data_IF_811578285329
#
_entry.id   IF_811578285329
#
_cell.length_a   1.000
_cell.length_b   1.000
_cell.length_c   1.000
_cell.angle_alpha   90.00
_cell.angle_beta   90.00
_cell.angle_gamma   90.00
#
_symmetry.space_group_name_H-M   'P 1'
#
loop_
_entity.id
_entity.type
_entity.pdbx_description
1 polymer ?
#
# COMPACT_ATOMS: atom_id res chain seq x y z
N UNK A 1 41.68 -8.64 -11.87
CA UNK A 1 40.29 -9.65 -11.63
C UNK A 1 39.24 -8.86 -10.77
N UNK A 2 38.12 -8.30 -11.25
CA UNK A 2 37.05 -7.91 -11.14
C UNK A 2 36.60 -8.90 -10.86
N UNK A 3 36.01 -9.17 -9.37
CA UNK A 3 34.87 -9.46 -8.80
C UNK A 3 33.80 -9.03 -8.82
N UNK A 4 33.18 -9.40 -10.14
CA UNK A 4 31.32 -9.47 -9.74
C UNK A 4 30.95 -9.89 -9.11
N UNK A 5 30.78 -9.11 -7.67
CA UNK A 5 29.62 -9.64 -6.72
C UNK A 5 28.49 -9.67 -7.58
N UNK A 6 28.27 -10.70 -7.89
CA UNK A 6 26.30 -10.99 -8.02
C UNK A 6 25.61 -11.14 -6.84
N UNK A 7 24.58 -9.38 -7.03
CA UNK A 7 24.23 -9.17 -6.36
C UNK A 7 23.08 -10.30 -5.94
N UNK A 8 23.34 -10.98 -5.21
CA UNK A 8 22.72 -12.34 -3.92
C UNK A 8 21.69 -11.51 -3.77
N UNK A 9 20.16 -12.76 -4.44
CA UNK A 9 19.24 -12.25 -4.61
C UNK A 9 18.55 -12.79 -3.28
N UNK A 10 18.16 -11.61 -2.31
CA UNK A 10 16.94 -11.99 -1.55
C UNK A 10 15.59 -11.82 -1.24
N UNK A 11 14.99 -11.21 -2.39
CA UNK A 11 13.92 -11.31 -2.71
C UNK A 11 12.94 -11.83 -3.88
N UNK A 12 11.83 -12.84 -4.01
CA UNK A 12 11.52 -12.62 -4.96
C UNK A 12 10.54 -11.63 -5.42
N UNK A 13 10.16 -10.70 -4.84
CA UNK A 13 9.74 -9.91 -5.18
C UNK A 13 9.29 -8.94 -3.76
N UNK A 14 9.43 -7.45 -4.42
CA UNK A 14 9.65 -6.27 -3.51
C UNK A 14 8.22 -5.47 -3.92
N UNK A 15 7.55 -5.18 -3.05
CA UNK A 15 6.08 -4.47 -3.17
C UNK A 15 6.32 -3.14 -2.81
N UNK A 16 5.96 -1.95 -3.83
CA UNK A 16 5.82 -0.79 -3.60
C UNK A 16 4.17 -0.28 -3.48
N UNK A 17 3.84 0.12 -2.15
CA UNK A 17 2.62 0.89 -2.20
C UNK A 17 1.79 1.43 -1.02
N UNK A 18 0.66 1.50 -0.66
CA UNK A 18 -0.28 2.40 0.02
C UNK A 18 -0.31 1.21 1.69
N UNK A 19 0.58 1.96 2.71
CA UNK A 19 0.98 1.55 4.05
C UNK A 19 -0.74 1.62 4.28
N UNK A 20 -1.60 0.92 4.14
CA UNK A 20 -3.17 0.76 5.32
C UNK A 20 -3.16 0.24 5.87
N UNK A 21 -4.18 0.31 7.51
CA UNK A 21 -4.41 -0.41 8.44
C UNK A 21 -6.05 -0.67 8.36
N UNK A 22 -6.39 -1.97 7.92
CA UNK A 22 -7.65 -2.18 7.28
C UNK A 22 -8.37 -2.13 9.11
N UNK A 23 -9.46 -1.59 9.66
CA UNK A 23 -10.10 -1.69 10.60
C UNK A 23 -11.77 -2.19 10.16
N UNK A 24 -11.55 -3.29 10.22
CA UNK A 24 -13.05 -4.33 10.06
C UNK A 24 -14.11 -4.28 10.86
N UNK A 25 -14.93 -4.07 11.16
CA UNK A 25 -16.61 -4.23 12.19
C UNK A 25 -17.63 -4.44 11.57
N UNK A 26 -17.50 -5.04 12.32
CA UNK A 26 -19.78 -5.53 11.59
C UNK A 26 -20.74 -5.16 12.26
N UNK A 27 -21.53 -4.13 11.56
CA UNK A 27 -22.68 -3.32 12.31
C UNK A 27 -23.78 -3.58 11.33
N UNK A 28 -24.72 -2.46 11.82
CA UNK A 28 -25.86 -2.50 11.15
C UNK A 28 -26.68 -1.84 10.18
N UNK A 29 -26.97 -1.97 9.44
CA UNK A 29 -27.33 -0.79 8.59
C UNK A 29 -27.82 0.67 9.05
N UNK A 30 -28.16 0.74 10.07
CA UNK A 30 -28.63 1.48 10.91
C UNK A 30 -27.56 2.74 10.91
N UNK A 31 -26.09 1.73 11.42
CA UNK A 31 -25.25 2.88 11.47
C UNK A 31 -24.35 3.25 9.73
N UNK A 32 -24.95 2.48 9.12
CA UNK A 32 -24.98 3.19 7.59
C UNK A 32 -25.32 4.27 7.32
N UNK A 33 -27.14 4.12 7.71
CA UNK A 33 -27.90 5.41 7.41
C UNK A 33 -27.51 6.54 8.52
N UNK A 34 -27.10 6.47 9.72
CA UNK A 34 -26.46 7.39 10.87
C UNK A 34 -25.69 7.84 10.40
N UNK A 35 -24.46 7.40 9.70
CA UNK A 35 -23.44 8.04 9.10
C UNK A 35 -22.96 8.26 7.68
N UNK A 36 -24.60 8.53 7.06
CA UNK A 36 -24.51 9.11 5.43
C UNK A 36 -23.52 8.26 4.54
N UNK A 37 -23.12 7.39 4.99
CA UNK A 37 -22.32 6.10 4.29
C UNK A 37 -23.34 5.67 3.03
N UNK A 38 -22.37 5.26 1.85
CA UNK A 38 -22.94 5.11 0.43
C UNK A 38 -22.22 3.21 0.71
N UNK A 39 -23.57 2.36 1.26
CA UNK A 39 -23.55 0.97 0.98
C UNK A 39 -22.69 0.18 0.18
N UNK A 40 -22.05 -0.45 0.23
CA UNK A 40 -21.11 -1.17 -0.45
C UNK A 40 -20.20 -0.41 -1.69
N UNK A 41 -20.06 0.66 -1.73
CA UNK A 41 -18.84 1.26 -1.87
C UNK A 41 -17.68 1.81 -1.07
N UNK A 42 -17.01 2.24 -1.93
CA UNK A 42 -15.09 2.78 -1.24
C UNK A 42 -15.50 4.15 -1.43
N UNK A 43 -15.09 4.91 -0.33
CA UNK A 43 -14.93 6.45 -0.58
C UNK A 43 -13.68 6.67 0.11
N UNK A 44 -13.08 7.94 -0.18
CA UNK A 44 -11.66 8.62 0.73
C UNK A 44 -12.73 9.86 1.12
N UNK A 45 -11.88 9.87 2.40
CA UNK A 45 -12.82 10.59 3.56
C UNK A 45 -11.50 11.43 3.96
N UNK A 46 -11.84 12.43 4.35
CA UNK A 46 -10.79 13.44 5.32
C UNK A 46 -9.91 12.85 7.06
N UNK A 47 -9.10 13.07 7.26
CA UNK A 47 -8.93 13.17 8.61
C UNK A 47 -9.79 13.15 9.85
N UNK A 48 -10.40 14.17 9.71
CA UNK A 48 -11.32 14.34 10.60
C UNK A 48 -12.36 13.56 10.86
N UNK A 49 -13.25 13.43 9.47
CA UNK A 49 -14.02 12.49 8.78
C UNK A 49 -13.93 10.68 9.44
N UNK A 50 -12.36 10.60 9.29
CA UNK A 50 -11.81 9.30 9.48
C UNK A 50 -11.45 9.01 11.32
N UNK A 51 -11.22 10.18 12.21
CA UNK A 51 -11.27 10.31 13.33
C UNK A 51 -12.98 9.54 14.00
N UNK A 52 -13.71 10.83 13.12
CA UNK A 52 -15.27 10.30 13.72
C UNK A 52 -15.79 9.01 13.49
N UNK A 53 -15.59 8.59 12.21
CA UNK A 53 -16.01 7.15 12.37
C UNK A 53 -15.34 5.88 12.88
N UNK A 54 -13.88 6.12 13.03
CA UNK A 54 -13.56 5.22 14.01
C UNK A 54 -13.49 5.56 15.55
N UNK A 55 -14.14 6.28 16.05
CA UNK A 55 -14.63 6.56 17.20
C UNK A 55 -15.81 6.05 17.58
N UNK A 56 -16.67 6.08 16.68
CA UNK A 56 -18.30 5.86 16.48
C UNK A 56 -18.48 4.10 15.91
N UNK A 57 -17.04 3.32 15.70
CA UNK A 57 -17.21 2.03 15.00
C UNK A 57 -17.54 1.10 16.65
N UNK A 58 -18.33 -0.10 16.29
CA UNK A 58 -17.68 -1.00 17.62
C UNK A 58 -16.19 -1.53 17.00
N UNK A 59 -16.02 -1.66 18.42
CA UNK A 59 -14.51 -2.83 18.11
C UNK A 59 -14.28 -3.77 17.08
N UNK A 60 -13.62 -3.59 16.43
CA UNK A 60 -13.58 -4.10 15.09
C UNK A 60 -11.94 -5.15 15.27
N UNK A 61 -11.29 -5.21 13.99
CA UNK A 61 -10.18 -6.00 13.95
C UNK A 61 -9.82 -5.34 13.18
N UNK A 62 -7.88 -4.90 13.64
CA UNK A 62 -6.81 -4.40 13.32
C UNK A 62 -5.73 -4.99 12.70
N UNK A 63 -5.66 -4.85 10.96
CA UNK A 63 -4.91 -5.43 10.37
C UNK A 63 -4.37 -4.73 9.58
N UNK A 64 -2.71 -5.23 8.95
CA UNK A 64 -2.39 -4.43 8.10
C UNK A 64 -3.70 -4.54 6.61
N UNK A 65 -3.34 -3.64 5.74
CA UNK A 65 -4.24 -3.61 4.32
C UNK A 65 -3.38 -3.07 3.36
N UNK A 66 -3.79 -2.85 2.57
CA UNK A 66 -3.45 -2.02 1.16
C UNK A 66 -3.44 -3.02 -0.08
N UNK A 67 -3.70 -2.76 -1.28
CA UNK A 67 -2.90 -4.04 -2.10
C UNK A 67 -2.09 -4.74 -2.54
N UNK A 68 -1.33 -3.65 -2.23
CA UNK A 68 0.24 -4.25 -2.40
C UNK A 68 1.07 -4.88 -1.54
N UNK A 69 0.64 -4.62 0.01
CA UNK A 69 0.63 -5.23 1.11
C UNK A 69 -0.03 -6.87 1.39
N UNK A 70 -0.88 -6.53 0.56
CA UNK A 70 -1.97 -7.95 0.71
C UNK A 70 -0.88 -8.84 -0.19
N UNK A 71 -0.69 -8.30 -1.02
CA UNK A 71 0.08 -9.04 -2.16
C UNK A 71 1.29 -9.53 -1.88
N UNK A 72 2.33 -9.25 -1.79
CA UNK A 72 3.21 -9.46 0.04
C UNK A 72 3.04 -10.43 0.43
N UNK A 73 2.36 -10.39 1.53
CA UNK A 73 1.45 -11.52 2.51
C UNK A 73 1.51 -12.63 1.86
N UNK A 74 0.49 -12.54 0.67
CA UNK A 74 0.15 -14.24 0.04
C UNK A 74 1.53 -14.30 -1.01
N UNK A 75 2.55 -13.49 -1.46
CA UNK A 75 3.60 -14.29 -1.57
C UNK A 75 4.17 -14.91 -0.80
N UNK A 76 4.42 -14.52 0.97
CA UNK A 76 5.00 -15.00 1.65
C UNK A 76 4.17 -16.22 2.29
N UNK A 77 2.98 -16.45 2.65
CA UNK A 77 2.45 -17.22 2.62
C UNK A 77 2.08 -18.18 1.77
N UNK A 78 2.49 -18.34 0.58
CA UNK A 78 2.96 -19.34 -0.46
C UNK A 78 4.51 -20.02 -0.72
N UNK A 79 5.25 -19.24 0.19
CA UNK A 79 6.19 -19.42 0.37
C UNK A 79 7.72 -18.91 -0.09
N UNK A 80 7.49 -17.90 -0.77
CA UNK A 80 8.12 -16.88 -1.33
C UNK A 80 8.57 -16.01 -0.50
N UNK A 81 9.70 -15.40 -0.75
CA UNK A 81 10.40 -14.45 0.11
C UNK A 81 9.78 -12.82 -0.55
N UNK A 82 9.49 -12.07 0.36
CA UNK A 82 8.82 -11.13 -0.07
C UNK A 82 9.28 -9.88 0.57
N UNK A 83 9.28 -8.52 0.53
CA UNK A 83 9.55 -7.46 1.14
C UNK A 83 8.28 -6.40 0.48
N UNK A 84 8.15 -5.40 1.66
CA UNK A 84 7.64 -4.07 0.67
C UNK A 84 8.17 -2.93 1.35
N UNK A 85 7.79 -2.01 0.73
CA UNK A 85 8.24 -0.47 1.14
C UNK A 85 6.83 0.33 0.42
N UNK A 86 6.72 1.25 1.64
CA UNK A 86 5.38 2.26 2.47
C UNK A 86 5.94 3.14 3.40
N UNK A 87 5.15 4.22 3.35
CA UNK A 87 4.97 5.23 4.43
C UNK A 87 3.87 5.00 5.89
N UNK A 88 4.55 4.84 6.67
CA UNK A 88 3.58 4.75 7.93
C UNK A 88 3.87 5.88 9.07
N UNK A 89 3.07 6.16 9.91
CA UNK A 89 3.80 7.40 11.20
C UNK A 89 3.71 6.53 12.68
N UNK A 90 4.82 7.00 13.40
CA UNK A 90 4.95 6.82 14.85
C UNK A 90 3.88 6.61 15.57
N UNK A 91 2.85 6.51 14.93
CA UNK A 91 1.54 5.88 15.63
C UNK A 91 1.38 4.35 15.97
N UNK A 92 0.22 4.19 16.83
CA UNK A 92 -0.49 3.25 16.99
C UNK A 92 -0.91 2.00 15.99
N UNK A 93 -1.33 3.01 14.94
CA UNK A 93 -1.85 2.15 13.35
C UNK A 93 -0.29 1.86 12.95
N UNK A 94 0.54 2.64 12.58
CA UNK A 94 1.82 2.40 12.02
C UNK A 94 2.50 1.03 12.87
N UNK A 95 2.15 0.57 14.27
CA UNK A 95 2.55 -0.33 15.15
C UNK A 95 2.21 -0.85 14.59
N UNK A 96 0.62 -1.40 14.96
CA UNK A 96 -0.21 -2.55 14.12
C UNK A 96 0.07 -3.01 12.51
N UNK A 97 0.38 -1.76 11.65
CA UNK A 97 0.87 -2.37 10.51
C UNK A 97 2.33 -2.62 10.35
N UNK A 98 3.44 -2.54 11.08
CA UNK A 98 4.61 -3.03 11.47
C UNK A 98 4.50 -4.58 11.56
N UNK A 99 3.89 -4.35 13.13
CA UNK A 99 3.85 -5.85 13.55
C UNK A 99 3.53 -7.05 12.62
N UNK A 100 1.99 -6.63 12.14
CA UNK A 100 1.34 -7.41 11.37
C UNK A 100 2.19 -7.98 9.81
N UNK A 101 2.94 -6.90 9.15
CA UNK A 101 4.08 -7.20 8.42
C UNK A 101 4.93 -8.26 8.45
N UNK A 102 5.89 -8.07 10.02
CA UNK A 102 6.67 -8.81 10.20
C UNK A 102 5.82 -10.54 10.92
N UNK A 103 4.73 -10.26 11.41
CA UNK A 103 4.22 -11.57 11.75
C UNK A 103 4.20 -12.55 10.32
N UNK A 104 3.24 -11.81 8.92
CA UNK A 104 4.06 -12.65 8.28
C UNK A 104 4.72 -12.76 6.85
N UNK A 105 6.21 -12.57 7.71
CA UNK A 105 7.12 -13.03 6.87
C UNK A 105 7.74 -11.68 6.02
N UNK A 106 7.17 -10.88 5.87
CA UNK A 106 7.54 -10.05 4.86
C UNK A 106 8.11 -8.84 5.86
N UNK A 107 9.31 -9.02 5.05
CA UNK A 107 10.27 -7.76 5.06
C UNK A 107 9.90 -6.43 4.67
N UNK A 108 10.05 -4.86 5.63
CA UNK A 108 9.25 -3.76 5.95
C UNK A 108 10.06 -3.13 6.00
N UNK A 109 10.53 -2.30 5.08
CA UNK A 109 11.06 -0.68 4.89
C UNK A 109 10.50 0.43 5.07
N UNK A 110 10.46 1.10 5.23
CA UNK A 110 9.51 2.34 5.43
C UNK A 110 10.31 3.55 5.90
N UNK A 111 9.35 4.29 5.40
CA UNK A 111 9.39 6.00 5.42
C UNK A 111 8.47 6.11 6.63
N UNK A 112 9.19 7.37 7.85
CA UNK A 112 8.24 8.02 8.96
C UNK A 112 8.20 9.28 8.74
N UNK A 113 6.79 9.12 8.99
CA UNK A 113 6.70 10.71 9.14
C UNK A 113 6.12 10.94 10.71
N UNK A 114 5.80 12.23 11.11
CA UNK A 114 5.32 12.62 12.31
C UNK A 114 4.41 13.55 12.03
N UNK A 115 4.03 14.13 11.13
CA UNK A 115 3.21 15.47 10.65
C UNK A 115 1.35 14.87 10.57
N UNK A 116 1.25 13.41 9.69
CA UNK A 116 0.16 12.76 9.07
C UNK A 116 -0.19 11.74 10.15
N UNK A 117 -1.39 11.18 10.45
CA UNK A 117 -1.39 9.83 11.22
C UNK A 117 -1.09 9.10 9.82
N UNK A 118 -0.73 7.10 10.03
CA UNK A 118 -0.90 6.75 9.46
C UNK A 118 -2.52 5.99 9.14
N UNK A 119 -2.19 5.82 7.61
CA UNK A 119 -3.64 5.56 6.87
C UNK A 119 -4.16 4.10 7.32
N UNK A 120 -5.59 4.34 7.22
CA UNK A 120 -6.70 3.52 7.64
C UNK A 120 -8.12 3.29 6.67
N UNK A 121 -8.11 1.98 6.33
CA UNK A 121 -9.18 1.73 6.03
C UNK A 121 -10.54 1.78 6.76
N UNK A 122 -11.85 2.14 7.30
CA UNK A 122 -12.80 2.03 7.65
C UNK A 122 -13.64 0.55 7.21
N UNK A 123 -13.50 -0.39 7.41
CA UNK A 123 -14.91 -1.56 6.10
C UNK A 123 -15.94 -1.93 7.40
N UNK A 124 -16.95 -1.08 7.11
CA UNK A 124 -17.97 -1.62 7.75
C UNK A 124 -18.79 -2.88 6.97
N UNK A 125 -19.14 -3.80 7.98
CA UNK A 125 -19.67 -5.08 6.96
C UNK A 125 -21.18 -5.15 7.69
N UNK A 126 -22.32 -4.79 7.20
CA UNK A 126 -23.19 -5.23 7.09
C UNK A 126 -24.05 -6.67 7.25
N UNK A 127 -24.76 -7.46 7.64
CA UNK A 127 -25.43 -8.72 8.12
C UNK A 127 -25.67 -9.61 6.48
N UNK A 128 -26.04 -8.49 5.26
CA UNK A 128 -26.18 -9.09 4.02
C UNK A 128 -24.43 -8.96 3.37
N UNK A 129 -23.44 -8.98 4.47
CA UNK A 129 -22.02 -9.51 3.85
C UNK A 129 -21.40 -8.01 2.90
N UNK A 130 -21.97 -6.50 3.00
CA UNK A 130 -22.01 -5.56 2.36
C UNK A 130 -21.12 -5.24 2.58
N UNK A 131 -19.55 -4.63 2.10
CA UNK A 131 -18.44 -3.85 2.75
C UNK A 131 -18.58 -2.39 2.22
N UNK A 132 -18.49 -1.66 3.10
CA UNK A 132 -18.90 -0.63 3.11
C UNK A 132 -17.32 0.37 3.43
N UNK A 133 -16.47 1.41 2.62
CA UNK A 133 -15.10 1.18 2.98
C UNK A 133 -14.85 2.52 2.96
N UNK A 134 -14.70 3.56 3.93
CA UNK A 134 -14.12 4.71 4.24
C UNK A 134 -12.46 4.91 4.32
N UNK A 135 -11.47 5.11 3.15
CA UNK A 135 -10.39 5.33 3.18
C UNK A 135 -9.71 6.65 3.62
N UNK A 136 -8.93 6.61 4.48
CA UNK A 136 -8.27 7.70 4.88
C UNK A 136 -6.73 7.56 4.55
N UNK A 137 -5.92 7.99 3.32
CA UNK A 137 -4.73 7.78 2.53
C UNK A 137 -3.03 8.36 3.96
N UNK A 138 -3.75 8.81 4.45
CA UNK A 138 -2.82 9.28 5.34
C UNK A 138 -1.37 10.18 5.04
N UNK A 139 -0.28 9.07 5.80
CA UNK A 139 1.08 9.50 5.48
C UNK A 139 1.33 8.73 4.13
N UNK A 140 0.44 7.70 3.58
CA UNK A 140 1.18 6.67 2.69
C UNK A 140 0.95 7.48 1.58
N UNK A 141 0.24 8.01 1.17
CA UNK A 141 0.24 8.88 0.13
C UNK A 141 1.55 10.13 -0.36
N UNK A 142 2.00 10.31 0.87
CA UNK A 142 3.13 11.08 0.73
C UNK A 142 4.60 10.41 0.83
N UNK A 143 4.62 8.80 0.13
CA UNK A 143 5.71 8.19 -0.37
C UNK A 143 6.71 8.60 -0.96
N UNK A 144 7.73 9.52 -0.85
CA UNK A 144 8.61 10.04 -1.48
C UNK A 144 9.74 9.40 -2.06
N UNK A 145 10.42 9.76 -2.73
CA UNK A 145 12.00 9.00 -3.45
C UNK A 145 12.93 8.62 -2.26
N UNK A 146 13.01 9.52 -1.17
CA UNK A 146 13.68 8.88 -0.11
C UNK A 146 13.29 7.50 0.73
N UNK A 147 12.55 7.67 0.58
CA UNK A 147 11.63 6.33 1.25
C UNK A 147 12.01 5.23 0.33
N UNK A 148 12.50 4.94 -0.63
CA UNK A 148 12.73 4.26 -1.67
C UNK A 148 14.23 3.48 -1.53
N UNK A 149 14.12 2.36 -0.82
CA UNK A 149 15.44 1.60 -0.68
C UNK A 149 16.26 1.01 -1.87
N UNK A 150 17.70 1.61 -2.29
CA UNK A 150 17.92 1.16 -3.61
C UNK A 150 18.33 -0.47 -3.67
N UNK A 151 18.91 -0.41 -2.28
CA UNK A 151 19.51 -2.19 -1.76
C UNK A 151 18.36 -3.05 -1.89
N UNK A 152 17.19 -3.18 -1.13
CA UNK A 152 16.14 -3.59 -1.45
C UNK A 152 15.44 -4.07 -3.06
N UNK A 153 15.28 -3.00 -3.59
CA UNK A 153 14.43 -3.14 -5.03
C UNK A 153 15.50 -3.98 -5.74
N UNK A 154 17.02 -3.50 -5.41
CA UNK A 154 17.88 -3.94 -6.55
C UNK A 154 18.55 -5.73 -6.20
N UNK A 155 18.30 -6.41 -5.15
CA UNK A 155 18.10 -7.11 -4.44
C UNK A 155 17.03 -8.07 -5.05
N UNK A 156 16.00 -7.70 -5.27
CA UNK A 156 14.46 -8.18 -5.53
C UNK A 156 14.93 -9.59 -7.05
N UNK A 157 14.00 -10.07 -7.39
CA UNK A 157 13.42 -10.96 -8.98
C UNK A 157 12.55 -9.70 -9.82
N UNK A 158 11.67 -9.28 -8.91
CA UNK A 158 10.37 -8.30 -9.66
C UNK A 158 9.89 -7.74 -8.48
N UNK A 159 10.16 -6.35 -8.58
CA UNK A 159 9.50 -5.01 -8.75
C UNK A 159 8.17 -4.85 -9.01
N UNK A 160 7.09 -5.16 -7.99
CA UNK A 160 5.74 -4.74 -7.67
C UNK A 160 5.28 -3.48 -7.39
N UNK A 161 4.91 -2.65 -8.22
CA UNK A 161 4.52 -1.25 -7.92
C UNK A 161 2.58 -1.05 -7.97
N UNK A 162 2.07 -0.15 -6.87
CA UNK A 162 0.94 0.15 -6.77
C UNK A 162 0.11 1.24 -7.67
N UNK A 163 -0.72 1.50 -8.39
CA UNK A 163 -1.28 2.28 -9.14
C UNK A 163 -1.84 3.67 -8.46
N UNK A 164 -2.42 2.82 -7.08
CA UNK A 164 -2.69 4.06 -6.18
C UNK A 164 -1.98 4.92 -5.08
N UNK A 165 -0.75 4.87 -5.34
CA UNK A 165 0.45 5.79 -5.11
C UNK A 165 0.91 6.65 -6.21
N UNK A 166 0.09 6.49 -7.01
CA UNK A 166 0.25 7.75 -8.56
C UNK A 166 -0.79 9.31 -8.67
N UNK A 167 -0.96 9.18 -7.44
CA UNK A 167 -2.11 10.28 -7.18
C UNK A 167 -1.28 11.85 -7.12
N UNK A 168 -0.24 11.87 -6.06
CA UNK A 168 0.81 12.61 -5.51
C UNK A 168 2.30 13.08 -6.48
N UNK A 169 2.59 14.04 -6.74
CA UNK A 169 4.19 13.85 -7.46
C UNK A 169 5.40 13.21 -6.47
N UNK A 170 4.98 13.20 -5.43
CA UNK A 170 6.37 13.29 -4.74
C UNK A 170 5.95 11.39 -5.25
N UNK A 171 5.12 10.70 -4.93
CA UNK A 171 4.60 9.01 -5.02
C UNK A 171 5.21 8.92 -6.35
N UNK A 172 5.06 9.67 -7.24
CA UNK A 172 5.43 9.44 -8.55
C UNK A 172 6.59 9.29 -9.08
N UNK A 173 7.20 10.25 -8.25
CA UNK A 173 8.54 10.27 -8.37
C UNK A 173 9.47 9.16 -7.89
N UNK A 174 9.16 8.46 -6.37
CA UNK A 174 9.29 7.15 -5.65
C UNK A 174 8.91 6.31 -6.38
N UNK A 175 7.74 5.62 -7.28
CA UNK A 175 7.87 4.89 -8.46
C UNK A 175 8.44 4.84 -9.57
N UNK A 176 8.80 6.02 -10.56
CA UNK A 176 9.53 6.24 -10.95
C UNK A 176 10.93 5.54 -10.73
N UNK A 177 11.36 6.27 -9.77
CA UNK A 177 12.85 5.84 -9.26
C UNK A 177 13.08 3.97 -8.81
N UNK A 178 12.03 3.99 -8.10
CA UNK A 178 12.02 2.42 -7.58
C UNK A 178 11.98 1.46 -9.40
N UNK A 179 11.20 1.69 -10.76
CA UNK A 179 11.05 1.37 -11.59
C UNK A 179 12.91 1.23 -12.03
N UNK A 180 13.09 2.71 -12.22
CA UNK A 180 14.82 2.89 -12.95
C UNK A 180 15.77 2.43 -11.88
N UNK A 181 15.73 1.80 -11.21
CA UNK A 181 16.54 1.03 -10.13
C UNK A 181 16.36 -0.31 -10.47
N UNK A 182 15.07 -0.66 -10.88
CA UNK A 182 14.93 -2.35 -10.29
C UNK A 182 15.02 -2.82 -12.63
N UNK A 183 15.12 -1.94 -13.55
CA UNK A 183 15.80 -2.12 -14.97
C UNK A 183 17.07 -1.96 -14.73
N UNK A 184 17.98 -0.50 -14.10
CA UNK A 184 19.48 -0.34 -14.04
C UNK A 184 19.94 -2.01 -13.46
N UNK A 185 19.24 -2.69 -12.19
CA UNK A 185 20.02 -4.05 -11.89
C UNK A 185 19.03 -5.26 -12.68
N UNK A 186 18.68 -4.98 -13.89
CA UNK A 186 18.14 -6.43 -15.07
C UNK A 186 17.45 -6.90 -14.12
N UNK A 187 16.35 -6.16 -13.51
CA UNK A 187 15.18 -6.97 -12.73
C UNK A 187 13.89 -6.89 -13.19
N UNK A 188 13.02 -7.06 -12.82
CA UNK A 188 11.81 -7.42 -13.84
C UNK A 188 10.61 -6.26 -13.03
N UNK A 189 10.02 -5.47 -13.70
CA UNK A 189 8.55 -4.81 -13.40
C UNK A 189 7.26 -5.13 -13.53
N UNK A 190 6.61 -5.30 -12.19
CA UNK A 190 5.18 -5.32 -12.25
C UNK A 190 4.46 -4.07 -12.05
N UNK A 191 3.17 -3.96 -12.71
CA UNK A 191 2.68 -2.76 -12.07
C UNK A 191 0.88 -3.13 -12.24
N UNK A 192 0.21 -2.76 -11.28
CA UNK A 192 -1.29 -2.50 -11.06
C UNK A 192 -1.72 -1.22 -11.15
N UNK A 193 -2.93 -1.65 -12.17
CA UNK A 193 -3.22 -0.06 -12.39
C UNK A 193 -4.44 0.33 -11.46
N UNK A 194 -4.66 -0.49 -10.65
CA UNK A 194 -5.33 -0.42 -9.43
C UNK A 194 -6.89 -1.01 -9.57
N UNK A 195 -7.60 0.79 -9.58
CA UNK A 195 -9.08 0.66 -10.27
C UNK A 195 -9.63 1.25 -11.38
N UNK A 196 -10.41 1.19 -12.12
CA UNK A 196 -11.33 2.35 -13.30
C UNK A 196 -10.95 4.01 -12.99
N UNK A 197 -10.91 4.75 -11.49
CA UNK A 197 -10.92 5.64 -11.31
C UNK A 197 -9.49 6.08 -11.88
N UNK A 198 -8.63 5.53 -11.00
CA UNK A 198 -7.21 5.72 -11.33
C UNK A 198 -6.62 5.51 -12.71
N UNK A 199 -7.30 4.37 -13.25
CA UNK A 199 -6.68 4.02 -15.24
C UNK A 199 -7.35 5.69 -15.42
N UNK A 200 -8.48 6.38 -15.60
CA UNK A 200 -8.96 7.24 -16.11
C UNK A 200 -8.22 8.48 -15.48
N UNK A 201 -7.87 8.53 -14.58
CA UNK A 201 -7.05 10.13 -14.08
C UNK A 201 -5.77 10.38 -14.65
N UNK A 202 -4.94 9.44 -14.52
CA UNK A 202 -3.48 9.06 -15.19
C UNK A 202 -3.82 8.03 -16.38
N UNK A 203 -4.36 7.87 -17.44
CA UNK A 203 -4.31 7.14 -18.82
C UNK A 203 -3.03 7.50 -19.81
N UNK A 204 -2.70 9.25 -19.40
CA UNK A 204 -1.22 9.07 -20.21
C UNK A 204 -0.45 8.85 -19.73
N UNK A 205 -0.24 8.60 -18.12
CA UNK A 205 0.95 8.25 -17.48
C UNK A 205 1.06 6.82 -17.50
N UNK A 206 0.19 5.92 -17.80
CA UNK A 206 -0.03 4.37 -17.89
C UNK A 206 0.50 4.11 -18.93
N UNK A 207 -0.05 4.75 -20.21
CA UNK A 207 0.78 4.31 -21.37
C UNK A 207 2.37 4.49 -21.77
N UNK A 208 2.75 5.43 -20.79
CA UNK A 208 4.25 5.59 -20.86
C UNK A 208 4.97 4.33 -20.09
N UNK A 209 4.55 4.43 -18.73
CA UNK A 209 5.23 3.63 -17.73
C UNK A 209 4.87 2.10 -18.24
N UNK A 210 3.76 1.39 -19.01
CA UNK A 210 3.76 0.28 -19.66
C UNK A 210 4.90 0.38 -20.66
N UNK A 211 5.30 0.54 -21.66
CA UNK A 211 6.07 1.32 -22.72
C UNK A 211 7.60 0.99 -22.21
N UNK A 212 7.74 1.73 -20.35
CA UNK A 212 9.09 2.28 -20.58
C UNK A 212 9.54 0.86 -19.79
N UNK A 213 8.85 0.61 -18.83
CA UNK A 213 9.25 0.07 -17.70
C UNK A 213 8.85 -1.27 -17.54
N UNK A 214 7.72 -1.50 -17.84
CA UNK A 214 6.89 -2.91 -17.25
C UNK A 214 6.96 -4.22 -18.27
N UNK A 215 7.30 -5.23 -17.48
CA UNK A 215 7.68 -6.45 -18.49
C UNK A 215 6.43 -7.16 -18.85
#
# INVERSE_FOLDING_TARGET
MSQNKENEQLFDVVGVGNAIVDVIAEVEDAFIEKQNLVKGSMSLVSAERSAELYAEMPTGTEMPGGSAANTMVGVAQLGGSAAYIGKISEDYLGQVFREGMSKAEVSFSFGIDKDLPTARCLIQVTPDAQRTMNTFLGVSAYLSSEDVSQELVASSELLYCEGYLWDTDDSKEAIRKAMKISKSSNRKVALALSDTFCVERHREDWLELLKEFVD
#
